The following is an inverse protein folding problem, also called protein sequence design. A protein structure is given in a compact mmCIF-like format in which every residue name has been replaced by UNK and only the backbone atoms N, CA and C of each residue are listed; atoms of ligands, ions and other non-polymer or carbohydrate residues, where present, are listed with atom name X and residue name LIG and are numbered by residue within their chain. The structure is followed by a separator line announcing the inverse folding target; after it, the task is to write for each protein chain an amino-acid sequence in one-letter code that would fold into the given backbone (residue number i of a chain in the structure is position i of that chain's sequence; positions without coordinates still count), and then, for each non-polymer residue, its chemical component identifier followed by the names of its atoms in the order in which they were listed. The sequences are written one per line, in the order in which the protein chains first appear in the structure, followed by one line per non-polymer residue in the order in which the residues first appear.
data_IF_079538158349
#
_entry.id   IF_079538158349
#
_cell.length_a   1.000
_cell.length_b   1.000
_cell.length_c   1.000
_cell.angle_alpha   90.00
_cell.angle_beta   90.00
_cell.angle_gamma   90.00
#
_symmetry.space_group_name_H-M   'P 1'
#
loop_
_entity.id
_entity.type
_entity.pdbx_description
1 polymer ?
#
# COMPACT_ATOMS: atom_id res chain seq x y z
N UNK A 1 -7.35 8.12 -8.42
CA UNK A 1 -8.51 8.54 -7.26
C UNK A 1 -8.46 9.64 -7.42
N UNK A 2 -9.59 10.73 -7.97
CA UNK A 2 -10.14 12.00 -7.51
C UNK A 2 -9.90 12.79 -6.15
N UNK A 3 -9.95 14.19 -6.34
CA UNK A 3 -10.17 14.58 -4.98
C UNK A 3 -11.10 14.43 -4.62
N UNK A 4 -11.70 14.32 -3.26
CA UNK A 4 -13.05 14.15 -2.41
C UNK A 4 -13.15 15.87 -2.57
N UNK A 5 -12.82 16.78 -2.54
CA UNK A 5 -13.61 17.81 -2.98
C UNK A 5 -14.58 18.15 -4.18
N UNK A 6 -13.63 17.88 -4.86
CA UNK A 6 -13.90 17.92 -6.23
C UNK A 6 -14.86 16.84 -6.24
N UNK A 7 -14.59 15.90 -6.26
CA UNK A 7 -16.32 14.63 -6.16
C UNK A 7 -17.14 15.38 -5.44
N UNK A 8 -17.49 15.98 -4.25
CA UNK A 8 -18.33 16.34 -3.63
C UNK A 8 -19.30 17.54 -4.81
N UNK A 9 -18.46 18.52 -5.42
CA UNK A 9 -18.68 19.42 -6.21
C UNK A 9 -19.61 19.07 -7.35
N UNK A 10 -18.67 17.85 -7.70
CA UNK A 10 -19.08 17.02 -9.37
C UNK A 10 -20.52 16.32 -8.71
N UNK A 11 -20.87 15.94 -7.80
CA UNK A 11 -21.82 15.43 -6.85
C UNK A 11 -23.06 16.54 -6.86
N UNK A 12 -22.88 17.62 -6.58
CA UNK A 12 -23.69 18.33 -6.43
C UNK A 12 -24.94 18.86 -7.59
N UNK A 13 -24.57 18.73 -8.96
CA UNK A 13 -25.53 18.46 -9.45
C UNK A 13 -25.39 17.57 -10.82
N UNK A 14 -26.05 17.05 -11.76
CA UNK A 14 -25.80 16.12 -12.95
C UNK A 14 -25.58 17.57 -14.34
N UNK A 15 -25.54 18.48 -13.76
CA UNK A 15 -25.14 19.77 -14.88
C UNK A 15 -24.29 18.92 -16.36
N UNK A 16 -23.10 18.51 -15.43
CA UNK A 16 -21.99 18.21 -16.47
C UNK A 16 -22.18 16.87 -17.15
N UNK A 17 -22.80 16.04 -16.57
CA UNK A 17 -23.14 14.39 -17.00
C UNK A 17 -24.13 15.30 -18.27
N UNK A 18 -25.23 16.13 -18.22
CA UNK A 18 -26.19 16.59 -18.75
C UNK A 18 -25.79 17.23 -20.53
N UNK A 19 -24.71 17.76 -20.18
CA UNK A 19 -24.12 18.73 -21.06
C UNK A 19 -23.41 17.72 -22.12
N UNK A 20 -22.83 16.65 -21.11
CA UNK A 20 -21.73 15.64 -22.24
C UNK A 20 -22.94 14.51 -22.85
N UNK A 21 -23.51 13.78 -22.46
CA UNK A 21 -24.94 13.35 -22.92
C UNK A 21 -25.28 13.27 -24.23
N UNK A 22 -25.31 15.33 -24.76
CA UNK A 22 -25.61 16.03 -25.65
C UNK A 22 -24.86 15.40 -26.79
N UNK A 23 -23.36 14.86 -27.00
CA UNK A 23 -22.39 14.84 -27.66
C UNK A 23 -22.40 13.42 -28.35
N UNK A 24 -23.63 12.60 -27.71
CA UNK A 24 -23.67 11.24 -28.29
C UNK A 24 -24.87 10.81 -28.22
N UNK A 25 -26.02 10.05 -29.47
CA UNK A 25 -26.80 9.79 -28.99
C UNK A 25 -27.52 8.62 -28.30
N UNK A 26 -28.48 9.34 -27.49
CA UNK A 26 -29.02 8.71 -26.51
C UNK A 26 -30.40 8.70 -26.90
N UNK A 27 -31.24 7.77 -26.22
CA UNK A 27 -32.70 7.59 -25.89
C UNK A 27 -33.08 8.63 -24.74
N UNK A 28 -34.31 9.67 -24.91
CA UNK A 28 -34.55 10.26 -23.80
C UNK A 28 -34.64 9.54 -22.41
N UNK A 29 -34.41 11.08 -21.36
CA UNK A 29 -34.66 10.45 -20.11
C UNK A 29 -34.08 8.96 -19.24
N UNK A 30 -32.96 8.93 -20.29
CA UNK A 30 -31.90 7.18 -19.55
C UNK A 30 -31.18 7.41 -18.93
N UNK A 31 -30.65 8.63 -18.78
CA UNK A 31 -29.24 9.44 -18.15
C UNK A 31 -29.44 8.67 -16.18
N UNK A 32 -28.49 7.85 -16.15
CA UNK A 32 -28.57 7.66 -14.63
C UNK A 32 -26.82 7.95 -14.06
N UNK A 33 -26.73 8.16 -12.54
CA UNK A 33 -25.69 7.84 -11.97
C UNK A 33 -25.36 6.78 -11.66
N UNK A 34 -24.27 6.51 -11.65
CA UNK A 34 -23.79 5.05 -11.29
C UNK A 34 -22.71 4.74 -10.72
N UNK A 35 -21.60 5.57 -10.43
CA UNK A 35 -20.68 5.63 -9.03
C UNK A 35 -19.56 6.36 -9.29
N UNK A 36 -19.36 7.34 -8.50
CA UNK A 36 -18.14 8.05 -8.46
C UNK A 36 -16.99 7.83 -7.58
N UNK A 37 -15.92 7.37 -8.05
CA UNK A 37 -14.81 7.35 -7.33
C UNK A 37 -13.29 7.82 -8.11
N UNK A 38 -12.35 7.18 -9.37
CA UNK A 38 -11.32 7.53 -9.76
C UNK A 38 -12.37 8.90 -10.84
N UNK A 39 -13.45 8.72 -11.50
CA UNK A 39 -13.79 8.83 -12.72
C UNK A 39 -15.63 9.38 -11.99
N UNK A 40 -16.56 10.28 -12.78
CA UNK A 40 -17.84 9.95 -12.48
C UNK A 40 -18.19 9.38 -13.90
N UNK A 41 -19.07 8.43 -13.56
CA UNK A 41 -19.65 7.09 -14.25
C UNK A 41 -21.41 7.43 -14.50
N UNK A 42 -21.97 7.98 -14.86
CA UNK A 42 -23.16 7.74 -15.23
C UNK A 42 -23.80 6.52 -16.59
N UNK A 43 -24.60 5.87 -16.54
CA UNK A 43 -25.28 4.70 -17.44
C UNK A 43 -26.19 5.85 -18.30
N UNK A 44 -26.70 5.64 -19.60
CA UNK A 44 -27.73 6.47 -20.40
C UNK A 44 -27.70 4.71 -21.50
N UNK A 45 -29.10 4.58 -21.89
CA UNK A 45 -29.42 3.65 -23.27
C UNK A 45 -29.03 4.35 -24.37
N UNK A 46 -28.92 3.64 -25.50
CA UNK A 46 -28.55 4.12 -26.78
C UNK A 46 -29.27 2.48 -27.92
N UNK A 47 -30.88 2.87 -28.14
CA UNK A 47 -31.66 2.15 -29.31
C UNK A 47 -31.49 0.67 -28.50
N UNK A 48 -31.89 0.79 -26.68
CA UNK A 48 -32.33 -0.12 -25.95
C UNK A 48 -31.22 -0.66 -25.13
N UNK A 49 -30.09 -0.32 -25.75
CA UNK A 49 -28.58 -0.92 -25.38
C UNK A 49 -27.84 -0.11 -24.44
N UNK A 50 -27.63 -0.07 -23.11
CA UNK A 50 -27.03 0.09 -22.12
C UNK A 50 -25.32 0.90 -22.74
N UNK A 51 -25.23 2.17 -22.04
CA UNK A 51 -23.84 2.59 -22.57
C UNK A 51 -23.15 3.27 -21.18
N UNK A 52 -21.92 3.33 -21.19
CA UNK A 52 -21.16 4.19 -19.55
C UNK A 52 -20.53 5.29 -20.25
N UNK A 53 -21.25 6.83 -19.68
CA UNK A 53 -20.34 8.00 -20.14
C UNK A 53 -19.37 8.03 -18.65
N UNK A 54 -18.30 7.81 -19.20
CA UNK A 54 -17.13 8.36 -17.92
C UNK A 54 -16.21 10.14 -18.31
N UNK A 55 -16.43 10.86 -17.18
CA UNK A 55 -16.07 11.63 -17.39
C UNK A 55 -15.14 12.50 -15.90
N UNK A 56 -14.09 13.47 -15.96
CA UNK A 56 -13.20 13.41 -15.29
C UNK A 56 -12.61 14.97 -15.24
N UNK A 57 -12.76 15.79 -14.22
CA UNK A 57 -12.56 17.62 -14.27
C UNK A 57 -10.37 17.33 -14.55
N UNK A 58 -10.25 18.25 -15.00
CA UNK A 58 -9.33 18.75 -15.79
C UNK A 58 -7.86 18.24 -14.84
N UNK A 59 -8.01 19.07 -13.64
CA UNK A 59 -7.36 18.58 -12.61
C UNK A 59 -6.99 17.67 -11.47
N UNK A 60 -7.98 16.51 -12.18
CA UNK A 60 -7.33 15.18 -11.70
C UNK A 60 -7.21 14.36 -12.84
N UNK A 61 -7.42 14.53 -13.90
CA UNK A 61 -6.50 13.82 -14.97
C UNK A 61 -6.86 14.82 -16.14
N UNK A 62 -5.12 14.29 -17.16
CA UNK A 62 -4.96 15.10 -17.85
C UNK A 62 -5.80 13.98 -19.28
N UNK A 63 -6.08 15.48 -20.45
CA UNK A 63 -6.77 14.86 -21.91
C UNK A 63 -5.60 13.58 -22.29
N UNK A 64 -4.22 13.87 -22.29
CA UNK A 64 -3.40 13.18 -22.76
C UNK A 64 -3.14 11.40 -22.05
N UNK A 65 -3.38 11.53 -21.04
CA UNK A 65 -4.13 10.53 -20.01
C UNK A 65 -4.47 9.55 -20.53
N UNK A 66 -5.98 10.17 -20.92
CA UNK A 66 -7.35 9.22 -21.46
C UNK A 66 -6.91 9.18 -23.32
N UNK A 67 -6.29 9.69 -23.90
CA UNK A 67 -6.09 9.70 -25.32
C UNK A 67 -4.88 8.57 -24.85
N UNK A 68 -3.82 8.17 -24.41
CA UNK A 68 -3.37 7.39 -24.46
C UNK A 68 -3.96 5.74 -23.79
N UNK A 69 -4.66 6.07 -22.87
CA UNK A 69 -5.50 4.88 -22.58
C UNK A 69 -6.20 4.32 -23.71
N UNK A 70 -7.11 5.53 -24.39
CA UNK A 70 -7.95 4.86 -25.73
C UNK A 70 -6.93 4.38 -26.91
N UNK A 71 -5.49 4.84 -27.29
CA UNK A 71 -4.98 4.39 -28.20
C UNK A 71 -4.35 2.79 -27.69
N UNK A 72 -3.86 2.64 -26.12
CA UNK A 72 -4.09 1.32 -26.16
C UNK A 72 -5.02 0.26 -25.88
N UNK A 73 -6.17 0.96 -25.55
CA UNK A 73 -7.62 0.43 -25.63
C UNK A 73 -8.18 -0.17 -27.56
N UNK A 74 -7.50 0.96 -28.34
CA UNK A 74 -8.06 0.78 -29.83
C UNK A 74 -7.11 -0.12 -30.19
N UNK A 75 -6.08 -0.06 -29.81
CA UNK A 75 -4.86 -1.38 -30.84
C UNK A 75 -5.16 -2.86 -30.08
N UNK A 76 -5.84 -2.68 -28.44
CA UNK A 76 -5.99 -4.10 -27.80
C UNK A 76 -6.77 -4.73 -28.95
N UNK A 77 -8.33 -3.90 -29.59
CA UNK A 77 -9.34 -4.08 -29.71
C UNK A 77 -8.90 -4.64 -31.38
N UNK A 78 -8.17 -3.82 -32.13
CA UNK A 78 -7.67 -4.40 -33.80
C UNK A 78 -7.00 -5.57 -33.49
N UNK A 79 -6.50 -5.90 -32.62
CA UNK A 79 -5.79 -7.12 -32.22
C UNK A 79 -6.58 -8.41 -32.12
N UNK A 80 -7.57 -7.97 -31.17
CA UNK A 80 -8.26 -9.65 -30.86
C UNK A 80 -8.35 -9.86 -29.12
N UNK A 81 -8.34 -8.67 -28.72
CA UNK A 81 -8.44 -8.71 -27.49
C UNK A 81 -9.54 -8.03 -26.86
N UNK A 82 -10.48 -9.09 -25.80
CA UNK A 82 -11.81 -8.83 -25.52
C UNK A 82 -11.92 -7.84 -24.01
N UNK A 83 -12.40 -6.64 -25.02
CA UNK A 83 -12.15 -5.34 -24.10
C UNK A 83 -13.90 -4.72 -24.51
N UNK A 84 -14.20 -3.84 -23.74
CA UNK A 84 -15.33 -2.84 -24.53
C UNK A 84 -14.66 -1.79 -25.43
N UNK A 85 -15.50 -1.32 -26.39
CA UNK A 85 -14.87 -0.46 -27.37
C UNK A 85 -15.52 1.29 -26.70
N UNK A 86 -14.61 2.07 -26.81
CA UNK A 86 -14.85 3.51 -27.10
C UNK A 86 -16.43 3.37 -27.66
N UNK A 87 -17.01 4.68 -27.72
CA UNK A 87 -18.01 4.66 -28.66
C UNK A 87 -18.01 6.33 -29.13
N UNK A 88 -17.81 6.55 -30.72
CA UNK A 88 -17.31 8.12 -30.98
C UNK A 88 -18.54 9.11 -30.93
N UNK A 89 -18.26 10.52 -30.79
CA UNK A 89 -19.52 11.01 -30.33
C UNK A 89 -20.57 11.51 -31.57
N UNK A 90 -21.24 12.66 -31.54
CA UNK A 90 -21.52 12.95 -32.81
C UNK A 90 -20.87 13.50 -33.89
N UNK A 91 -19.87 14.19 -32.68
CA UNK A 91 -19.07 14.90 -33.38
C UNK A 91 -17.94 13.97 -34.39
N UNK A 92 -18.02 12.30 -34.10
CA UNK A 92 -16.70 11.90 -34.29
C UNK A 92 -15.42 11.33 -33.49
N UNK A 93 -15.62 12.38 -32.37
CA UNK A 93 -14.43 12.25 -31.26
C UNK A 93 -14.45 10.98 -30.81
N UNK A 94 -13.21 10.85 -29.78
CA UNK A 94 -13.04 9.50 -28.99
C UNK A 94 -13.40 10.44 -27.62
N UNK A 95 -12.89 11.76 -27.55
CA UNK A 95 -12.79 12.47 -26.55
C UNK A 95 -13.78 13.88 -26.26
N UNK A 96 -14.50 13.86 -25.90
CA UNK A 96 -15.57 15.56 -25.82
C UNK A 96 -15.02 16.31 -24.42
N UNK A 97 -14.77 17.28 -24.38
CA UNK A 97 -14.60 18.48 -23.96
C UNK A 97 -16.05 19.06 -23.18
N UNK A 98 -16.18 19.66 -21.93
CA UNK A 98 -17.27 20.28 -21.51
C UNK A 98 -16.37 21.36 -20.81
N UNK A 99 -16.85 23.04 -21.17
CA UNK A 99 -15.97 23.67 -20.31
C UNK A 99 -17.61 24.06 -19.62
N UNK A 100 -17.32 24.22 -18.10
CA UNK A 100 -18.55 25.00 -17.08
C UNK A 100 -17.93 25.82 -16.13
N UNK A 101 -18.55 26.86 -16.63
CA UNK A 101 -17.99 28.60 -16.42
C UNK A 101 -16.92 28.28 -15.64
N UNK A 102 -17.01 28.81 -14.53
CA UNK A 102 -15.56 29.03 -13.13
C UNK A 102 -15.02 27.71 -12.74
N UNK A 103 -16.00 26.52 -12.92
CA UNK A 103 -15.35 25.38 -12.74
C UNK A 103 -14.61 24.44 -13.12
N UNK A 104 -14.23 24.69 -14.49
CA UNK A 104 -13.44 24.40 -15.88
C UNK A 104 -13.50 23.54 -16.39
N UNK A 105 -12.57 22.73 -16.89
CA UNK A 105 -12.72 21.97 -18.48
C UNK A 105 -12.90 20.38 -17.54
N UNK A 106 -14.07 19.38 -17.80
CA UNK A 106 -14.05 18.05 -18.07
C UNK A 106 -13.89 17.38 -19.41
N UNK A 107 -13.11 16.03 -18.82
CA UNK A 107 -12.94 15.37 -20.18
C UNK A 107 -14.18 14.21 -20.24
N UNK A 108 -14.83 13.94 -21.54
CA UNK A 108 -15.61 12.97 -21.47
C UNK A 108 -15.27 12.27 -22.48
N UNK A 109 -15.82 10.51 -22.20
CA UNK A 109 -15.46 9.19 -23.15
C UNK A 109 -16.73 8.40 -22.60
N UNK A 110 -16.98 7.92 -23.58
CA UNK A 110 -18.60 6.79 -23.72
C UNK A 110 -18.11 5.36 -24.20
N UNK A 111 -18.31 4.48 -23.59
CA UNK A 111 -17.71 2.97 -23.45
C UNK A 111 -18.52 1.48 -23.85
N UNK A 112 -19.00 1.21 -24.14
CA UNK A 112 -19.95 -0.38 -24.60
C UNK A 112 -20.19 -0.81 -23.42
N UNK A 113 -21.06 -1.69 -22.76
CA UNK A 113 -21.28 -2.31 -22.12
C UNK A 113 -20.80 -3.56 -21.86
N UNK A 114 -19.71 -3.69 -21.20
CA UNK A 114 -19.01 -4.87 -20.75
C UNK A 114 -19.62 -6.54 -21.05
N UNK A 115 -19.35 -7.61 -21.65
CA UNK A 115 -19.78 -8.58 -22.32
C UNK A 115 -19.50 -9.66 -21.17
N UNK A 116 -20.36 -10.50 -21.07
CA UNK A 116 -20.68 -11.35 -19.48
C UNK A 116 -20.75 -10.53 -17.97
N UNK A 117 -20.22 -11.57 -17.03
CA UNK A 117 -20.99 -11.24 -15.69
C UNK A 117 -19.21 -11.43 -14.88
N UNK A 118 -19.52 -10.41 -13.76
CA UNK A 118 -18.31 -10.73 -12.85
C UNK A 118 -18.77 -12.31 -12.28
N UNK A 119 -17.67 -12.44 -11.91
CA UNK A 119 -17.11 -14.21 -11.27
C UNK A 119 -16.85 -13.61 -10.01
N UNK A 120 -17.67 -14.07 -8.69
CA UNK A 120 -17.02 -13.98 -7.65
C UNK A 120 -15.70 -15.01 -7.43
N UNK A 121 -14.83 -14.87 -6.29
CA UNK A 121 -13.81 -15.65 -6.19
C UNK A 121 -13.99 -17.23 -5.29
N UNK A 122 -15.16 -17.41 -4.81
CA UNK A 122 -15.58 -17.94 -3.85
C UNK A 122 -16.55 -18.83 -4.58
N UNK A 123 -16.99 -18.50 -5.96
CA UNK A 123 -17.58 -19.02 -7.27
C UNK A 123 -17.01 -19.52 -8.28
N UNK A 124 -15.74 -19.23 -8.23
CA UNK A 124 -14.98 -19.58 -9.09
C UNK A 124 -14.58 -20.85 -9.76
N UNK A 125 -14.62 -21.21 -10.89
CA UNK A 125 -14.16 -22.58 -11.21
C UNK A 125 -12.88 -22.79 -11.63
N UNK A 126 -12.11 -23.94 -11.56
CA UNK A 126 -10.44 -24.08 -12.08
C UNK A 126 -10.49 -24.02 -13.64
N UNK A 127 -11.25 -23.90 -13.96
CA UNK A 127 -11.28 -23.59 -16.09
C UNK A 127 -11.54 -21.96 -15.90
N UNK A 128 -12.48 -21.36 -15.18
CA UNK A 128 -12.46 -19.71 -14.81
C UNK A 128 -11.24 -18.91 -14.33
N UNK A 129 -10.66 -19.70 -13.17
CA UNK A 129 -8.94 -19.22 -12.88
C UNK A 129 -7.97 -19.40 -13.81
N UNK A 130 -7.92 -20.65 -14.60
CA UNK A 130 -6.91 -20.62 -16.28
C UNK A 130 -7.75 -19.47 -16.98
N UNK A 131 -8.86 -19.21 -17.71
CA UNK A 131 -9.20 -18.52 -18.42
C UNK A 131 -9.11 -16.63 -17.99
N UNK A 132 -8.89 -16.38 -16.56
CA UNK A 132 -8.82 -15.15 -16.28
C UNK A 132 -7.36 -15.19 -16.18
N UNK A 133 -6.59 -15.84 -16.20
CA UNK A 133 -4.71 -16.07 -16.32
C UNK A 133 -4.24 -15.38 -17.62
N UNK A 134 -5.26 -16.79 -18.44
CA UNK A 134 -4.92 -16.65 -19.56
C UNK A 134 -5.04 -14.96 -20.58
N UNK A 135 -6.35 -14.97 -20.01
CA UNK A 135 -6.74 -13.06 -20.25
C UNK A 135 -5.47 -12.07 -19.52
N UNK A 136 -5.40 -12.35 -18.87
CA UNK A 136 -3.92 -11.12 -18.34
C UNK A 136 -3.06 -11.48 -19.23
N UNK A 137 -1.88 -12.85 -19.40
CA UNK A 137 -0.84 -13.13 -20.33
C UNK A 137 -1.31 -12.86 -21.91
N UNK A 138 -2.33 -12.58 -21.92
CA UNK A 138 -2.62 -12.13 -23.59
C UNK A 138 -2.20 -10.38 -23.47
N UNK A 139 -2.73 -9.83 -22.99
CA UNK A 139 -2.59 -8.64 -22.68
C UNK A 139 -1.27 -8.43 -22.23
N UNK A 140 -0.57 -9.17 -21.64
CA UNK A 140 0.68 -8.53 -21.53
C UNK A 140 1.72 -8.70 -22.86
N UNK A 141 1.05 -9.83 -23.50
CA UNK A 141 1.72 -10.54 -24.74
C UNK A 141 1.70 -9.50 -26.09
N UNK A 142 0.34 -8.61 -25.98
CA UNK A 142 -0.05 -7.34 -26.94
C UNK A 142 1.10 -6.18 -26.57
N UNK A 143 0.97 -6.00 -25.32
CA UNK A 143 1.28 -5.33 -24.52
C UNK A 143 2.95 -4.97 -24.68
N UNK A 144 3.22 -6.12 -24.76
CA UNK A 144 5.21 -6.36 -25.67
C UNK A 144 4.99 -5.71 -26.87
N UNK A 145 4.46 -5.83 -28.20
CA UNK A 145 4.42 -5.42 -29.60
C UNK A 145 3.86 -3.96 -29.09
N UNK A 146 3.05 -3.50 -28.22
CA UNK A 146 2.41 -1.96 -28.39
C UNK A 146 3.78 -1.00 -28.90
N UNK A 147 3.66 -0.30 -29.63
CA UNK A 147 4.55 0.91 -29.60
C UNK A 147 2.97 2.00 -29.67
N UNK A 148 3.84 3.06 -28.50
CA UNK A 148 3.26 4.14 -27.59
C UNK A 148 3.09 5.13 -28.96
N UNK A 149 1.75 5.94 -29.10
CA UNK A 149 1.71 7.23 -30.05
C UNK A 149 2.68 8.07 -29.12
N UNK A 150 2.45 9.60 -29.56
CA UNK A 150 3.40 10.65 -29.61
C UNK A 150 2.95 10.85 -27.84
N UNK A 151 1.68 10.78 -26.98
CA UNK A 151 1.61 10.58 -25.91
C UNK A 151 1.62 9.50 -25.11
N UNK A 152 1.95 9.04 -23.96
CA UNK A 152 2.62 7.86 -23.39
C UNK A 152 1.86 7.75 -21.73
N UNK A 153 1.52 6.82 -21.66
CA UNK A 153 0.77 6.50 -20.38
C UNK A 153 2.17 6.84 -19.46
N UNK A 154 2.40 6.93 -17.71
CA UNK A 154 3.13 6.59 -17.03
C UNK A 154 3.85 5.50 -16.23
N UNK A 155 4.66 5.34 -15.93
CA UNK A 155 5.80 4.36 -15.55
C UNK A 155 6.00 4.23 -13.98
N UNK A 156 6.17 3.25 -13.67
CA UNK A 156 6.21 2.77 -12.27
C UNK A 156 7.20 4.00 -11.94
N UNK A 157 8.21 4.35 -12.57
CA UNK A 157 9.01 5.76 -12.02
C UNK A 157 8.35 7.02 -12.03
N UNK A 158 7.65 7.16 -12.56
CA UNK A 158 6.43 8.28 -12.60
C UNK A 158 5.42 8.50 -11.51
N UNK A 159 5.14 6.89 -11.24
CA UNK A 159 4.11 6.95 -9.65
C UNK A 159 5.01 6.65 -8.72
N UNK A 160 6.13 6.58 -8.50
CA UNK A 160 7.23 6.61 -7.23
C UNK A 160 7.23 8.46 -7.06
N UNK A 161 7.57 8.86 -8.27
CA UNK A 161 7.63 10.59 -8.64
C UNK A 161 6.81 11.55 -7.82
N UNK A 162 5.37 10.65 -8.16
CA UNK A 162 4.02 10.84 -7.78
C UNK A 162 4.18 10.80 -6.11
N UNK A 163 4.36 9.65 -5.71
CA UNK A 163 4.42 9.42 -4.29
C UNK A 163 5.50 10.33 -2.88
N UNK A 164 6.75 10.46 -3.92
CA UNK A 164 7.62 11.34 -3.67
C UNK A 164 7.01 12.88 -3.69
N UNK A 165 5.68 13.40 -4.49
CA UNK A 165 5.59 14.58 -4.68
C UNK A 165 4.50 14.98 -2.95
N UNK A 166 3.67 13.79 -2.87
CA UNK A 166 2.88 13.53 -1.93
C UNK A 166 3.59 13.94 -0.50
N UNK A 167 4.23 12.58 -0.65
CA UNK A 167 5.04 12.70 1.37
C UNK A 167 6.18 13.31 1.15
N UNK A 168 6.24 14.97 0.30
CA UNK A 168 7.03 16.33 0.72
C UNK A 168 5.95 16.87 1.49
N UNK A 169 4.90 16.90 1.19
CA UNK A 169 3.66 17.92 1.91
C UNK A 169 3.17 16.88 3.16
N UNK A 170 3.74 15.59 3.32
CA UNK A 170 2.94 14.86 4.96
C UNK A 170 5.02 14.57 4.99
N UNK A 171 5.68 15.43 5.72
CA UNK A 171 6.56 15.11 6.53
C UNK A 171 6.74 14.56 7.79
N UNK A 172 5.31 13.99 8.35
CA UNK A 172 4.78 13.25 9.09
C UNK A 172 5.26 11.97 9.19
N UNK A 173 4.73 11.61 7.44
CA UNK A 173 5.08 10.37 6.89
C UNK A 173 6.56 9.39 6.91
N UNK A 174 7.39 9.54 7.57
CA UNK A 174 8.62 9.36 7.91
C UNK A 174 9.35 8.02 7.58
N UNK A 175 8.15 6.88 8.32
CA UNK A 175 8.36 5.27 7.99
C UNK A 175 8.17 5.10 6.52
N UNK A 176 6.79 5.77 5.80
CA UNK A 176 6.30 5.83 4.25
C UNK A 176 7.62 6.57 3.63
N UNK A 177 8.17 7.37 3.62
CA UNK A 177 9.59 7.57 3.32
C UNK A 177 10.64 6.72 2.75
N UNK A 178 10.97 6.07 4.29
CA UNK A 178 12.09 4.98 3.72
C UNK A 178 11.54 4.14 3.37
N UNK A 179 10.25 3.86 3.32
CA UNK A 179 9.79 2.54 2.41
C UNK A 179 9.87 2.93 0.87
N UNK A 180 9.78 4.34 0.43
CA UNK A 180 9.46 4.93 -0.76
C UNK A 180 11.04 4.25 -1.49
N UNK A 181 12.02 4.68 -0.45
CA UNK A 181 13.35 4.72 -0.83
C UNK A 181 13.83 3.56 -1.09
N UNK A 182 13.66 2.04 -0.22
CA UNK A 182 13.76 1.13 -0.59
C UNK A 182 13.36 0.45 -1.39
N UNK A 183 11.51 0.41 -2.40
CA UNK A 183 11.05 -0.08 -3.19
C UNK A 183 11.89 0.79 -4.58
N UNK A 184 12.74 1.84 -4.74
CA UNK A 184 13.26 2.50 -5.81
C UNK A 184 14.12 1.88 -5.72
N UNK A 185 14.87 1.56 -4.65
CA UNK A 185 16.42 0.66 -4.76
C UNK A 185 16.44 -0.74 -5.52
N UNK A 186 14.99 -1.30 -4.72
CA UNK A 186 14.72 -2.77 -5.17
C UNK A 186 14.50 -2.74 -6.00
N UNK A 187 13.12 -1.81 -6.68
CA UNK A 187 12.70 -2.14 -8.70
C UNK A 187 13.40 -1.94 -9.40
N UNK A 188 14.18 -0.81 -9.19
CA UNK A 188 15.57 -0.23 -10.22
C UNK A 188 16.47 -1.68 -10.32
N UNK A 189 16.24 -2.34 -9.39
CA UNK A 189 17.78 -3.86 -9.87
C UNK A 189 17.12 -4.81 -10.29
N UNK A 190 15.40 -4.89 -10.76
CA UNK A 190 14.74 -5.97 -11.66
C UNK A 190 15.61 -6.21 -12.96
N UNK A 191 15.03 -7.09 -13.53
CA UNK A 191 15.70 -7.15 -14.76
C UNK A 191 14.59 -6.50 -15.64
N UNK A 192 14.98 -5.51 -16.56
CA UNK A 192 14.24 -4.59 -17.27
C UNK A 192 14.35 -5.01 -19.18
N UNK A 193 13.53 -4.53 -19.90
CA UNK A 193 13.25 -4.70 -21.18
C UNK A 193 12.07 -5.98 -21.47
N UNK A 194 12.49 -6.06 -22.83
CA UNK A 194 11.59 -7.19 -23.35
C UNK A 194 11.46 -8.07 -22.69
N UNK A 195 10.15 -8.97 -22.85
CA UNK A 195 9.62 -10.37 -21.74
C UNK A 195 9.58 -9.54 -20.37
N UNK A 196 10.15 -8.48 -19.81
CA UNK A 196 9.40 -8.40 -18.16
C UNK A 196 8.52 -7.04 -18.18
N UNK A 197 8.86 -5.73 -18.79
CA UNK A 197 8.39 -4.64 -19.04
C UNK A 197 7.06 -4.38 -20.16
N UNK A 198 6.10 -3.86 -19.62
CA UNK A 198 5.39 -3.12 -21.12
C UNK A 198 4.19 -2.58 -19.99
N UNK A 199 3.13 -1.47 -20.98
CA UNK A 199 2.02 -1.04 -20.45
C UNK A 199 1.33 -2.21 -20.15
N UNK A 200 1.19 -2.49 -18.08
CA UNK A 200 -0.16 -3.17 -17.87
C UNK A 200 -1.03 -2.54 -17.45
N UNK A 201 -2.45 -3.17 -17.03
CA UNK A 201 -3.92 -2.97 -16.50
C UNK A 201 -3.45 -2.26 -15.52
N UNK A 202 -2.73 -2.74 -14.39
CA UNK A 202 -2.69 -2.28 -12.99
C UNK A 202 -3.58 -2.94 -12.24
N UNK A 203 -5.34 -2.62 -12.74
CA UNK A 203 -6.56 -2.90 -11.85
C UNK A 203 -6.97 -4.43 -12.31
N UNK A 204 -6.56 -5.34 -12.99
CA UNK A 204 -6.86 -6.21 -13.58
C UNK A 204 -7.52 -7.21 -12.41
N UNK A 205 -8.66 -6.36 -11.22
CA UNK A 205 -9.13 -7.55 -10.45
C UNK A 205 -11.15 -7.91 -11.23
N UNK A 206 -11.12 -8.47 -10.00
CA UNK A 206 -12.16 -9.26 -10.32
C UNK A 206 -13.58 -8.41 -11.12
N UNK A 207 -13.75 -6.95 -10.52
CA UNK A 207 -14.65 -6.33 -10.67
C UNK A 207 -14.68 -5.32 -11.74
N UNK A 208 -13.03 -5.74 -12.15
CA UNK A 208 -13.21 -5.25 -13.83
C UNK A 208 -12.62 -6.33 -14.75
N UNK A 209 -13.00 -7.72 -14.50
CA UNK A 209 -13.33 -8.37 -15.64
C UNK A 209 -14.69 -8.95 -15.65
N UNK A 210 -14.62 -9.48 -16.84
CA UNK A 210 -16.30 -9.97 -17.19
C UNK A 210 -16.17 -11.48 -17.60
N UNK A 211 -16.57 -12.88 -17.58
CA UNK A 211 -16.50 -13.68 -17.79
C UNK A 211 -17.74 -14.16 -18.78
N UNK A 212 -17.35 -14.16 -20.33
CA UNK A 212 -18.65 -14.53 -20.78
C UNK A 212 -18.34 -16.37 -21.19
N UNK A 213 -19.13 -16.86 -20.60
CA UNK A 213 -19.73 -18.33 -20.51
C UNK A 213 -19.79 -18.93 -21.95
N UNK A 214 -20.36 -18.19 -23.41
CA UNK A 214 -20.67 -18.98 -24.68
C UNK A 214 -18.81 -18.88 -25.43
N UNK A 215 -18.46 -18.09 -25.05
CA UNK A 215 -16.71 -18.14 -25.51
C UNK A 215 -15.52 -18.77 -24.68
N UNK A 216 -16.01 -18.95 -22.99
CA UNK A 216 -15.31 -18.54 -21.94
C UNK A 216 -13.91 -17.87 -22.58
N UNK A 217 -14.18 -16.86 -22.34
CA UNK A 217 -13.21 -15.57 -21.77
C UNK A 217 -13.75 -14.30 -21.21
N UNK A 218 -12.72 -13.70 -20.96
CA UNK A 218 -12.81 -12.80 -19.94
C UNK A 218 -12.81 -11.33 -20.67
N UNK A 219 -13.81 -10.83 -20.60
CA UNK A 219 -13.75 -8.84 -21.33
C UNK A 219 -13.35 -8.25 -20.12
N UNK A 220 -12.11 -7.42 -20.50
CA UNK A 220 -11.65 -6.58 -19.47
C UNK A 220 -11.80 -4.81 -19.42
N UNK A 221 -12.51 -4.38 -18.59
CA UNK A 221 -12.56 -2.86 -18.45
C UNK A 221 -12.08 -2.13 -18.00
N UNK A 222 -11.65 -0.79 -17.68
CA UNK A 222 -11.05 0.27 -16.83
C UNK A 222 -9.73 0.15 -16.46
N UNK A 223 -9.08 0.56 -17.69
CA UNK A 223 -7.65 0.99 -18.35
C UNK A 223 -6.90 2.47 -17.59
N UNK A 224 -7.94 2.99 -17.15
CA UNK A 224 -7.56 4.40 -16.59
C UNK A 224 -6.23 4.46 -15.88
N UNK A 225 -5.78 3.51 -15.08
CA UNK A 225 -5.08 2.98 -14.13
C UNK A 225 -3.61 2.42 -14.84
N UNK A 226 -3.79 2.06 -16.15
CA UNK A 226 -2.75 1.41 -16.66
C UNK A 226 -1.58 2.06 -17.01
N UNK A 227 -0.62 1.47 -16.71
CA UNK A 227 0.77 2.29 -16.79
C UNK A 227 1.86 1.38 -17.24
N UNK A 228 3.43 1.95 -17.30
CA UNK A 228 4.55 0.95 -17.82
C UNK A 228 5.05 0.02 -16.55
N UNK A 229 4.76 -0.90 -16.35
CA UNK A 229 5.70 -1.88 -15.02
C UNK A 229 5.71 -2.87 -15.65
N UNK A 230 6.51 -4.36 -14.74
CA UNK A 230 6.72 -4.91 -14.96
C UNK A 230 5.30 -6.43 -15.15
N UNK A 231 4.93 -7.12 -15.84
CA UNK A 231 4.26 -8.01 -16.02
C UNK A 231 3.76 -8.63 -15.18
N UNK A 232 4.90 -9.26 -13.97
CA UNK A 232 4.61 -9.66 -12.76
C UNK A 232 3.97 -8.80 -11.50
N UNK A 233 3.90 -7.35 -11.74
CA UNK A 233 3.23 -6.39 -10.76
C UNK A 233 1.29 -6.77 -11.61
N UNK A 234 1.22 -6.73 -12.50
CA UNK A 234 0.10 -6.92 -12.90
C UNK A 234 -1.15 -8.19 -12.11
N UNK A 235 0.48 -9.20 -12.45
CA UNK A 235 -0.07 -10.38 -12.15
C UNK A 235 -0.28 -10.74 -10.53
N UNK A 236 0.56 -9.87 -9.77
CA UNK A 236 0.66 -10.20 -8.37
C UNK A 236 -0.91 -9.44 -7.81
N UNK A 237 -0.69 -8.24 -8.56
CA UNK A 237 -2.29 -7.03 -8.52
C UNK A 237 -3.60 -8.26 -8.67
N UNK A 238 -3.29 -8.35 -9.70
CA UNK A 238 -4.86 -9.58 -9.72
C UNK A 238 -5.01 -10.00 -9.14
N UNK A 239 -4.38 -11.34 -8.40
CA UNK A 239 -4.14 -12.30 -7.28
C UNK A 239 -4.19 -12.29 -6.35
N UNK A 240 -4.41 -10.73 -5.61
CA UNK A 240 -3.80 -10.13 -4.29
C UNK A 240 -4.69 -10.67 -3.14
N UNK A 241 -6.34 -10.81 -3.87
CA UNK A 241 -7.36 -11.03 -2.52
C UNK A 241 -6.76 -12.70 -2.29
N UNK A 242 -6.41 -13.32 -3.20
CA UNK A 242 -6.30 -15.21 -3.16
C UNK A 242 -4.69 -15.53 -2.06
N UNK A 243 -3.97 -13.87 -2.83
CA UNK A 243 -2.71 -14.31 -1.69
C UNK A 243 -2.91 -14.02 -0.07
N UNK A 244 -4.01 -12.99 0.54
CA UNK A 244 -4.14 -12.10 1.42
C UNK A 244 -4.84 -13.84 2.71
N UNK A 245 -5.50 -14.22 1.46
CA UNK A 245 -6.48 -15.70 1.89
C UNK A 245 -5.52 -16.65 2.48
N UNK A 246 -4.77 -17.25 2.40
CA UNK A 246 -3.45 -17.90 2.50
C UNK A 246 -3.89 -19.95 2.41
N UNK A 247 -5.36 -20.12 2.06
CA UNK A 247 -5.40 -21.26 2.05
C UNK A 247 -5.55 -22.07 1.09
N UNK A 248 -5.95 -23.70 1.33
CA UNK A 248 -5.76 -24.32 -0.06
C UNK A 248 -6.45 -24.10 -0.98
N UNK A 249 -7.77 -23.83 -1.04
CA UNK A 249 -8.67 -23.39 -1.93
C UNK A 249 -8.20 -22.07 -2.78
N UNK A 250 -7.63 -21.23 -2.12
CA UNK A 250 -7.09 -19.89 -3.10
C UNK A 250 -5.61 -20.37 -3.38
N UNK A 251 -5.16 -20.99 -2.99
CA UNK A 251 -3.46 -21.48 -3.66
C UNK A 251 -3.98 -22.58 -4.74
N UNK A 252 -4.87 -23.31 -4.76
CA UNK A 252 -5.55 -24.19 -5.36
C UNK A 252 -5.65 -23.15 -7.00
N UNK A 253 -6.98 -21.85 -6.74
CA UNK A 253 -6.55 -20.70 -7.57
C UNK A 253 -5.79 -20.35 -8.25
N UNK A 254 -5.04 -20.08 -7.36
CA UNK A 254 -3.68 -18.87 -7.55
C UNK A 254 -3.00 -20.35 -9.29
N UNK A 255 -2.96 -21.35 -8.20
CA UNK A 255 -2.19 -22.43 -9.65
C UNK A 255 -3.17 -22.61 -10.56
N UNK A 256 -4.42 -22.80 -10.81
CA UNK A 256 -4.76 -22.71 -11.74
C UNK A 256 -4.84 -20.79 -13.20
N UNK A 257 -5.06 -20.04 -12.33
CA UNK A 257 -4.60 -18.37 -12.64
C UNK A 257 -3.09 -18.87 -13.06
N UNK A 258 -1.78 -18.81 -12.73
CA UNK A 258 -0.64 -19.35 -13.31
C UNK A 258 -0.95 -19.95 -14.52
N UNK A 259 -1.42 -21.32 -14.48
CA UNK A 259 -1.31 -21.93 -15.65
C UNK A 259 -1.45 -21.62 -16.94
N UNK A 260 -2.77 -21.42 -16.48
CA UNK A 260 -3.58 -20.11 -17.54
C UNK A 260 -2.73 -19.09 -18.07
N UNK A 261 -2.14 -18.09 -17.33
CA UNK A 261 -1.41 -16.71 -17.52
C UNK A 261 -0.43 -17.90 -18.73
N UNK A 262 0.80 -18.49 -18.02
CA UNK A 262 1.90 -19.27 -18.39
C UNK A 262 1.51 -19.99 -20.04
N UNK A 263 0.43 -20.53 -20.42
CA UNK A 263 0.28 -20.82 -21.34
C UNK A 263 0.09 -19.15 -22.87
N UNK A 264 0.46 -18.11 -22.33
CA UNK A 264 0.48 -17.01 -22.94
C UNK A 264 1.52 -16.16 -23.04
N UNK A 265 2.14 -16.36 -21.94
CA UNK A 265 3.55 -15.67 -21.67
C UNK A 265 4.17 -16.20 -20.47
N UNK A 266 5.41 -16.32 -21.17
CA UNK A 266 6.49 -17.05 -20.00
C UNK A 266 6.29 -15.92 -18.74
N UNK A 267 6.69 -16.78 -17.34
CA UNK A 267 6.40 -15.98 -16.29
C UNK A 267 7.12 -17.14 -15.28
N UNK A 268 8.99 -16.33 -14.80
CA UNK A 268 9.64 -17.76 -14.61
C UNK A 268 9.51 -17.25 -12.46
N UNK A 269 10.18 -18.46 -12.14
CA UNK A 269 9.97 -18.56 -10.42
C UNK A 269 10.75 -17.30 -9.58
N UNK A 270 11.39 -16.66 -10.51
CA UNK A 270 12.12 -15.08 -10.11
C UNK A 270 11.25 -13.97 -9.82
N UNK A 271 10.37 -14.04 -10.97
CA UNK A 271 9.42 -13.09 -11.10
C UNK A 271 8.02 -13.24 -10.06
N UNK A 272 7.57 -14.39 -9.51
CA UNK A 272 6.85 -14.68 -8.76
C UNK A 272 7.48 -14.58 -7.31
N UNK A 273 8.72 -14.75 -7.00
CA UNK A 273 9.07 -14.67 -5.88
C UNK A 273 9.41 -13.14 -5.46
N UNK A 274 8.90 -12.13 -6.84
CA UNK A 274 8.70 -10.67 -6.56
C UNK A 274 7.56 -10.19 -6.10
N UNK A 275 6.54 -10.66 -6.17
CA UNK A 275 4.81 -10.66 -5.63
C UNK A 275 5.00 -10.03 -4.64
N UNK A 276 5.70 -10.24 -3.04
CA UNK A 276 5.55 -9.35 -2.20
C UNK A 276 6.18 -8.14 -2.18
N UNK A 277 7.28 -7.88 -2.95
CA UNK A 277 7.90 -6.81 -3.51
C UNK A 277 6.79 -5.63 -4.14
N UNK A 278 6.31 -6.58 -4.85
CA UNK A 278 4.68 -5.90 -6.03
C UNK A 278 3.74 -5.21 -4.85
N UNK A 279 3.04 -5.97 -3.64
CA UNK A 279 2.67 -5.38 -2.94
C UNK A 279 2.51 -4.35 -2.15
N UNK A 280 3.93 -4.30 -1.67
CA UNK A 280 4.70 -3.07 -0.94
C UNK A 280 4.59 -1.61 -2.01
N UNK A 281 4.97 -2.00 -3.09
CA UNK A 281 4.37 -0.97 -4.26
C UNK A 281 3.09 -0.57 -4.21
N UNK A 282 2.25 -1.43 -4.12
CA UNK A 282 0.75 -1.38 -4.72
C UNK A 282 0.33 -0.35 -3.22
N UNK A 283 0.70 -0.90 -1.88
CA UNK A 283 0.27 -0.34 -0.69
C UNK A 283 1.15 1.24 -0.73
N UNK A 284 2.13 1.40 -0.95
CA UNK A 284 2.55 2.66 -1.14
C UNK A 284 1.98 4.02 -2.07
N UNK A 285 1.81 3.08 -3.01
CA UNK A 285 1.03 4.10 -4.33
C UNK A 285 -0.19 4.00 -3.58
N UNK A 286 -1.44 3.70 -3.48
CA UNK A 286 -2.33 3.24 -2.69
C UNK A 286 -2.47 4.28 -1.50
N UNK A 287 -1.50 4.30 -1.06
CA UNK A 287 -1.50 5.06 0.32
C UNK A 287 -1.29 6.22 -0.11
N UNK A 288 0.00 6.82 -1.11
CA UNK A 288 0.28 7.86 -1.67
C UNK A 288 -1.55 8.72 -2.45
N UNK A 289 -1.91 8.10 -3.00
CA UNK A 289 -3.59 7.82 -3.61
C UNK A 289 -4.28 8.99 -2.86
N UNK A 290 -4.75 8.02 -1.68
CA UNK A 290 -5.88 7.97 -0.71
C UNK A 290 -4.67 9.39 0.03
N UNK A 291 -3.89 9.69 0.39
CA UNK A 291 -3.64 10.98 1.37
C UNK A 291 -3.95 12.05 0.51
N UNK A 292 -3.70 12.30 -1.20
CA UNK A 292 -3.48 13.19 -1.71
C UNK A 292 -4.84 13.23 -1.71
N UNK A 293 -5.70 12.68 -1.93
CA UNK A 293 -7.46 12.37 -2.75
C UNK A 293 -8.16 12.98 -1.38
N UNK A 294 -7.89 13.37 -0.26
CA UNK A 294 -8.16 14.08 0.82
C UNK A 294 -7.60 15.39 1.17
N UNK A 295 -6.82 15.73 0.05
CA UNK A 295 -6.03 17.06 0.60
C UNK A 295 -7.17 18.40 0.25
N UNK A 296 -6.56 19.29 1.22
CA UNK A 296 -7.88 20.60 0.80
C UNK A 296 -9.49 19.78 1.53
N UNK A 297 -9.47 19.34 1.31
CA UNK A 297 -11.16 18.64 1.76
C UNK A 297 -11.67 19.46 3.12
N UNK A 298 -12.31 20.77 2.91
CA UNK A 298 -13.07 21.03 3.80
C UNK A 298 -14.60 20.27 4.69
N UNK A 299 -14.13 19.84 5.66
CA UNK A 299 -15.32 19.47 6.50
C UNK A 299 -16.41 20.19 6.95
N UNK A 300 -16.46 21.49 7.01
CA UNK A 300 -17.47 22.28 6.88
C UNK A 300 -18.53 22.45 6.02
N UNK A 301 -19.58 21.93 6.47
CA UNK A 301 -20.60 22.37 4.95
C UNK A 301 -20.71 20.91 3.96
N UNK A 302 -19.62 20.06 4.03
CA UNK A 302 -19.73 18.92 3.68
C UNK A 302 -20.32 18.36 3.92
N UNK A 303 -21.21 17.29 2.71
CA UNK A 303 -22.20 16.36 2.88
C UNK A 303 -21.74 14.69 3.81
N UNK A 304 -22.64 14.23 4.28
CA UNK A 304 -22.47 13.14 5.28
C UNK A 304 -21.61 12.00 4.68
N UNK A 305 -21.70 12.03 3.77
CA UNK A 305 -21.60 10.55 2.92
C UNK A 305 -19.76 11.15 2.46
N UNK A 306 -19.66 12.25 2.54
CA UNK A 306 -18.36 12.88 1.97
C UNK A 306 -17.47 12.43 3.51
N UNK A 307 -17.41 13.09 4.14
CA UNK A 307 -16.78 12.89 5.81
C UNK A 307 -16.74 11.45 5.70
N UNK A 308 -17.84 10.45 5.90
CA UNK A 308 -17.54 9.20 6.21
C UNK A 308 -16.77 8.60 4.98
N UNK A 309 -16.13 8.96 3.36
CA UNK A 309 -15.62 8.50 2.72
C UNK A 309 -14.38 9.20 3.43
N UNK A 310 -14.22 10.35 3.70
CA UNK A 310 -12.65 10.67 3.86
C UNK A 310 -12.38 10.02 5.22
N UNK A 311 -12.61 9.53 6.17
CA UNK A 311 -12.80 8.72 7.23
C UNK A 311 -12.31 7.06 6.77
N UNK A 312 -13.08 6.78 6.01
CA UNK A 312 -12.52 5.00 5.47
C UNK A 312 -11.35 5.48 4.70
N UNK A 313 -11.18 6.24 3.95
CA UNK A 313 -9.57 6.62 3.07
C UNK A 313 -8.79 6.90 4.15
N UNK A 314 -8.67 7.80 4.75
CA UNK A 314 -7.61 7.99 6.22
C UNK A 314 -6.81 6.68 6.95
N UNK A 315 -9.08 5.77 7.21
CA UNK A 315 -8.27 4.44 7.94
C UNK A 315 -7.97 3.23 7.09
N UNK A 316 -7.90 3.56 5.76
CA UNK A 316 -7.21 2.81 5.01
C UNK A 316 -5.63 2.83 4.76
N UNK A 317 -5.33 4.32 5.07
CA UNK A 317 -3.96 5.05 5.12
C UNK A 317 -3.30 4.57 6.76
N UNK A 318 -3.89 4.40 7.65
CA UNK A 318 -3.48 4.23 8.85
C UNK A 318 -3.17 2.34 8.90
N UNK A 319 -4.04 1.54 8.17
CA UNK A 319 -3.14 0.26 8.30
C UNK A 319 -2.27 0.27 7.40
N UNK A 320 -2.06 0.86 6.28
CA UNK A 320 -0.79 0.48 5.66
C UNK A 320 0.24 1.60 6.20
N UNK A 321 0.07 2.35 6.85
CA UNK A 321 1.19 2.90 7.82
C UNK A 321 1.46 2.25 9.04
N UNK A 322 1.05 1.18 8.88
CA UNK A 322 1.42 0.04 10.33
C UNK A 322 2.51 -0.84 9.65
N UNK A 323 1.83 -1.31 8.23
CA UNK A 323 2.70 -2.38 7.84
C UNK A 323 4.18 -1.59 7.26
N UNK A 324 4.39 -0.41 7.03
CA UNK A 324 5.53 0.24 7.20
C UNK A 324 6.65 0.60 8.66
N UNK A 325 5.50 0.21 9.29
CA UNK A 325 6.07 0.45 10.70
C UNK A 325 7.13 -0.59 10.85
N UNK A 326 8.84 -0.43 11.28
CA UNK A 326 9.24 -1.24 11.35
C UNK A 326 9.29 -2.20 12.09
N UNK A 327 9.27 -3.49 12.04
CA UNK A 327 8.56 -4.60 13.26
C UNK A 327 10.06 -4.37 14.09
N UNK A 328 9.46 -4.39 15.43
CA UNK A 328 10.30 -4.43 16.32
C UNK A 328 10.25 -6.15 17.06
N UNK A 329 11.41 -7.01 16.88
CA UNK A 329 11.61 -8.37 17.24
C UNK A 329 12.60 -8.45 18.50
N UNK A 330 11.98 -9.36 19.31
CA UNK A 330 12.94 -9.44 20.57
C UNK A 330 13.30 -10.92 19.91
N UNK A 331 14.51 -10.88 20.04
CA UNK A 331 15.39 -12.53 19.80
C UNK A 331 16.41 -12.93 20.69
N UNK A 332 16.90 -14.07 20.94
CA UNK A 332 17.64 -14.46 21.91
C UNK A 332 19.26 -13.76 21.40
N UNK A 333 20.09 -13.52 22.03
CA UNK A 333 21.47 -13.24 21.27
C UNK A 333 22.26 -15.18 21.45
N UNK A 334 22.52 -14.92 20.08
CA UNK A 334 23.38 -16.22 19.51
C UNK A 334 24.27 -16.35 19.15
N UNK A 335 24.82 -17.49 18.29
CA UNK A 335 26.44 -17.76 17.49
C UNK A 335 25.92 -16.81 16.63
N UNK A 336 24.60 -16.64 16.04
CA UNK A 336 24.82 -15.70 14.68
C UNK A 336 24.59 -13.92 14.69
N UNK A 337 24.58 -13.49 15.99
CA UNK A 337 23.52 -12.58 16.11
C UNK A 337 24.32 -11.34 17.24
N UNK A 338 25.32 -12.21 18.33
CA UNK A 338 26.35 -11.58 19.15
C UNK A 338 27.63 -10.77 18.47
N UNK A 339 27.82 -11.04 17.17
CA UNK A 339 28.76 -9.61 16.68
C UNK A 339 28.45 -8.69 16.77
N UNK A 340 27.27 -8.62 15.94
CA UNK A 340 26.52 -7.28 15.65
C UNK A 340 26.17 -6.46 16.94
N UNK A 341 25.74 -7.49 17.91
CA UNK A 341 25.54 -6.92 18.97
C UNK A 341 26.37 -6.40 20.14
N UNK A 342 27.80 -6.42 19.55
CA UNK A 342 29.08 -5.85 20.39
C UNK A 342 29.55 -4.50 19.51
N UNK A 343 28.79 -4.27 18.47
CA UNK A 343 29.21 -3.23 17.36
C UNK A 343 28.09 -2.32 17.85
N UNK A 344 27.38 -2.50 18.39
CA UNK A 344 26.77 -1.06 19.30
C UNK A 344 27.20 0.03 19.93
N UNK A 345 27.25 0.52 19.57
CA UNK A 345 27.58 2.04 19.96
C UNK A 345 26.44 3.12 20.61
N UNK A 346 26.96 3.08 22.05
CA UNK A 346 26.33 4.34 22.59
C UNK A 346 26.66 5.88 22.52
N UNK A 347 25.63 6.93 22.74
CA UNK A 347 26.09 7.98 22.42
C UNK A 347 27.19 8.51 23.58
N UNK A 348 27.64 9.60 23.09
CA UNK A 348 28.70 10.22 24.12
C UNK A 348 28.53 10.63 25.75
N UNK A 349 27.14 11.06 25.67
CA UNK A 349 26.16 11.15 26.60
C UNK A 349 26.14 9.60 27.83
N UNK A 350 25.17 8.64 27.06
CA UNK A 350 25.55 7.40 27.65
C UNK A 350 27.06 6.37 27.83
N UNK A 351 28.59 6.60 27.02
CA UNK A 351 29.54 6.22 27.84
C UNK A 351 29.78 6.74 28.97
N UNK A 352 29.35 7.71 29.48
CA UNK A 352 29.76 8.59 30.69
C UNK A 352 29.05 7.65 32.14
N UNK A 353 27.60 6.80 31.50
CA UNK A 353 27.24 5.71 32.35
C UNK A 353 27.38 4.14 31.92
N UNK A 354 28.24 3.93 30.69
CA UNK A 354 28.28 2.90 30.70
C UNK A 354 29.96 3.06 29.95
N UNK A 355 30.40 2.95 30.76
CA UNK A 355 32.17 2.94 29.91
C UNK A 355 33.12 1.84 29.80
N UNK A 356 32.18 0.96 29.02
CA UNK A 356 32.51 -0.38 28.76
C UNK A 356 32.16 -0.51 27.63
N UNK A 357 32.92 -1.29 26.50
CA UNK A 357 31.98 -1.41 25.66
C UNK A 357 30.84 -2.45 25.33
N UNK A 358 29.68 -2.94 24.78
CA UNK A 358 28.75 -3.82 24.97
C UNK A 358 29.08 -5.38 24.73
N UNK A 359 30.56 -5.79 24.38
CA UNK A 359 31.27 -7.11 24.23
C UNK A 359 31.21 -7.53 25.72
N UNK A 360 31.72 -6.17 26.57
CA UNK A 360 32.15 -7.35 28.19
C UNK A 360 31.01 -7.56 28.51
N UNK A 361 29.77 -6.94 28.74
CA UNK A 361 28.42 -6.90 28.92
C UNK A 361 27.45 -8.76 28.28
N UNK A 362 28.26 -8.92 27.11
CA UNK A 362 27.89 -10.15 26.60
C UNK A 362 28.66 -11.28 27.27
N UNK A 363 29.72 -10.77 27.69
CA UNK A 363 30.86 -11.76 28.31
C UNK A 363 30.27 -11.97 29.90
N UNK A 364 29.76 -10.82 30.40
CA UNK A 364 29.36 -11.12 31.88
C UNK A 364 28.28 -11.87 32.05
N UNK A 365 27.25 -11.81 30.94
CA UNK A 365 26.03 -12.20 31.22
C UNK A 365 26.46 -13.84 30.79
N UNK A 366 27.07 -14.21 29.95
CA UNK A 366 27.47 -16.10 29.46
C UNK A 366 28.41 -16.18 30.59
N UNK A 367 28.94 -15.49 31.76
CA UNK A 367 29.53 -15.88 33.10
C UNK A 367 28.83 -16.07 33.74
N UNK A 368 27.32 -15.39 34.59
CA UNK A 368 26.67 -15.04 35.28
C UNK A 368 25.32 -16.11 34.61
N UNK A 369 25.34 -16.62 33.77
CA UNK A 369 24.19 -17.66 33.49
C UNK A 369 23.02 -16.92 32.94
N UNK A 370 22.70 -15.82 32.34
CA UNK A 370 21.70 -14.95 32.04
C UNK A 370 21.83 -15.35 30.24
N UNK A 371 20.70 -15.05 29.34
CA UNK A 371 20.71 -14.86 28.03
C UNK A 371 19.86 -13.53 27.59
N UNK A 372 20.89 -12.34 27.24
CA UNK A 372 20.21 -11.23 27.08
C UNK A 372 19.52 -11.28 25.86
N UNK A 373 18.23 -10.78 25.87
CA UNK A 373 17.71 -10.53 24.59
C UNK A 373 18.07 -9.64 23.63
N UNK A 374 17.64 -9.54 22.43
CA UNK A 374 18.42 -8.55 21.95
C UNK A 374 17.19 -7.82 20.86
N UNK A 375 16.80 -6.45 20.84
CA UNK A 375 15.72 -5.78 19.99
C UNK A 375 16.42 -5.87 18.65
N UNK A 376 15.75 -6.14 17.43
CA UNK A 376 15.63 -6.09 16.23
C UNK A 376 14.88 -5.32 15.41
N UNK A 377 15.24 -4.37 14.81
CA UNK A 377 14.12 -3.13 14.11
C UNK A 377 14.84 -2.63 12.95
N UNK A 378 14.51 -3.14 11.59
CA UNK A 378 15.39 -3.32 10.94
C UNK A 378 17.00 -3.52 10.61
N UNK A 379 17.92 -2.74 10.23
CA UNK A 379 19.03 -3.13 10.40
C UNK A 379 19.65 -2.95 12.33
N UNK A 380 19.16 -2.31 12.65
CA UNK A 380 18.92 -1.37 13.94
C UNK A 380 19.00 -2.51 15.14
N UNK A 381 20.42 -3.01 16.01
CA UNK A 381 20.03 -3.74 16.84
C UNK A 381 19.95 -2.97 18.20
N UNK A 382 19.16 -3.26 19.06
CA UNK A 382 19.22 -3.28 20.69
C UNK A 382 19.34 -4.35 21.49
N UNK A 383 19.74 -3.89 22.50
CA UNK A 383 20.12 -4.73 24.29
C UNK A 383 19.43 -4.71 24.88
N UNK A 384 18.60 -5.64 25.66
CA UNK A 384 17.50 -5.41 27.16
C UNK A 384 18.36 -6.39 28.05
N UNK A 385 18.21 -6.59 28.68
CA UNK A 385 19.06 -7.49 30.33
C UNK A 385 17.49 -8.21 31.07
N UNK A 386 17.85 -8.92 31.23
CA UNK A 386 16.66 -10.01 31.96
C UNK A 386 18.18 -10.46 33.16
N UNK A 387 16.88 -10.07 34.85
CA UNK A 387 17.54 -10.62 35.83
C UNK A 387 16.51 -11.68 36.78
N UNK A 388 17.06 -12.57 36.42
CA UNK A 388 16.22 -13.90 37.64
C UNK A 388 16.57 -13.75 38.82
N UNK A 389 15.28 -13.62 39.45
CA UNK A 389 15.27 -13.86 40.85
C UNK A 389 15.43 -15.31 41.47
N UNK A 390 16.44 -15.45 42.48
CA UNK A 390 16.39 -16.79 43.24
C UNK A 390 14.61 -17.74 43.64
N UNK A 391 13.87 -17.06 43.68
CA UNK A 391 12.77 -17.48 43.72
C UNK A 391 11.57 -17.71 43.24
N UNK A 392 11.87 -17.53 41.69
CA UNK A 392 11.04 -17.88 40.37
C UNK A 392 10.45 -16.93 40.08
N UNK A 393 10.27 -15.50 40.97
CA UNK A 393 9.33 -14.49 40.37
C UNK A 393 10.36 -14.01 39.85
N UNK A 394 10.21 -13.39 38.23
CA UNK A 394 11.13 -12.42 37.04
C UNK A 394 10.73 -11.40 37.69
N UNK A 395 12.00 -10.28 38.21
CA UNK A 395 12.40 -8.99 38.20
C UNK A 395 12.87 -8.74 37.03
N UNK A 396 12.53 -7.81 36.00
CA UNK A 396 13.13 -7.10 35.22
C UNK A 396 14.50 -5.96 35.58
N UNK A 397 15.50 -6.13 35.14
CA UNK A 397 16.59 -5.08 35.45
C UNK A 397 16.70 -4.28 34.05
N UNK A 398 16.63 -3.64 33.38
CA UNK A 398 17.04 -3.07 32.54
C UNK A 398 18.27 -1.71 32.33
N UNK A 399 18.97 -2.18 31.28
CA UNK A 399 20.17 -1.36 31.25
C UNK A 399 19.62 -1.04 29.82
N UNK A 400 19.08 -0.83 29.27
CA UNK A 400 18.63 -0.81 27.74
C UNK A 400 20.41 -0.02 26.55
N UNK A 401 20.91 -0.18 25.75
CA UNK A 401 21.85 0.10 24.83
C UNK A 401 21.28 -0.42 23.70
N UNK A 402 21.17 0.77 22.72
CA UNK A 402 20.77 1.38 21.71
C UNK A 402 22.02 2.21 20.46
N UNK A 403 21.98 1.60 19.22
CA UNK A 403 23.17 2.32 18.37
C UNK A 403 22.63 3.53 18.25
N UNK A 404 23.89 4.41 18.22
CA UNK A 404 23.81 5.62 17.70
C UNK A 404 22.95 6.03 16.31
N UNK A 405 23.25 5.20 15.67
CA UNK A 405 22.23 5.49 13.98
C UNK A 405 20.67 5.39 14.46
N UNK A 406 20.98 4.76 15.31
CA UNK A 406 18.60 4.74 15.95
C UNK A 406 18.57 5.90 16.84
N UNK A 407 19.16 7.03 17.22
CA UNK A 407 18.71 8.28 18.10
C UNK A 407 18.05 8.79 17.12
N UNK A 408 17.07 9.47 16.36
CA UNK A 408 16.47 10.25 15.57
C UNK A 408 15.57 10.79 16.83
N UNK A 409 14.69 12.06 16.49
CA UNK A 409 14.23 13.44 17.51
C UNK A 409 13.25 12.04 18.55
N UNK A 410 13.29 13.47 19.43
CA UNK A 410 12.55 12.72 20.79
C UNK A 410 11.08 12.53 20.87
N UNK A 411 10.15 12.47 19.95
CA UNK A 411 9.25 11.66 19.75
C UNK A 411 9.22 9.98 19.25
N UNK A 412 10.54 10.19 18.32
CA UNK A 412 10.64 8.71 18.40
C UNK A 412 11.03 7.24 19.69
N UNK A 413 11.75 8.38 20.48
CA UNK A 413 12.26 7.31 21.54
C UNK A 413 11.11 7.37 22.46
N UNK A 414 9.95 7.71 22.74
CA UNK A 414 8.91 7.49 23.66
C UNK A 414 7.58 5.74 22.77
N UNK A 415 8.06 6.34 21.95
CA UNK A 415 7.39 5.10 20.55
C UNK A 415 8.33 4.05 20.83
N UNK A 416 9.66 4.36 20.66
CA UNK A 416 10.45 3.31 20.12
C UNK A 416 10.86 1.99 21.86
N UNK A 417 10.49 3.02 22.59
CA UNK A 417 10.40 2.45 24.29
C UNK A 417 9.31 1.64 24.46
N UNK A 418 7.98 1.91 23.91
CA UNK A 418 6.29 1.17 24.57
C UNK A 418 6.64 0.25 23.46
N UNK A 419 6.59 0.03 22.60
CA UNK A 419 6.78 -1.02 21.72
C UNK A 419 7.70 -1.94 21.87
N UNK A 420 8.84 -1.71 22.33
CA UNK A 420 10.09 -2.73 23.06
C UNK A 420 9.56 -3.32 24.41
N UNK A 421 9.15 -2.84 25.23
CA UNK A 421 8.30 -2.91 26.56
C UNK A 421 6.98 -3.54 26.18
N UNK A 422 6.39 -3.47 25.31
CA UNK A 422 5.14 -4.24 25.72
C UNK A 422 5.26 -5.71 24.98
N UNK A 423 6.40 -5.27 23.94
CA UNK A 423 6.98 -7.58 23.07
C UNK A 423 7.72 -8.11 24.11
N UNK A 424 8.44 -7.17 25.48
CA UNK A 424 9.31 -7.95 26.53
C UNK A 424 8.05 -8.15 27.31
N UNK A 425 6.62 -7.93 27.28
CA UNK A 425 5.57 -8.01 28.29
C UNK A 425 5.04 -9.45 28.21
N UNK A 426 4.65 -9.33 26.61
CA UNK A 426 3.85 -10.40 25.82
C UNK A 426 4.90 -11.61 25.91
N UNK A 427 6.54 -11.41 25.77
CA UNK A 427 7.11 -12.66 25.42
C UNK A 427 7.22 -13.43 27.01
N UNK A 428 7.20 -12.52 28.17
CA UNK A 428 7.54 -13.16 29.83
C UNK A 428 6.26 -12.95 30.51
N UNK A 429 5.20 -13.81 30.31
CA UNK A 429 4.40 -13.81 31.51
C UNK A 429 4.78 -13.23 32.73
N UNK A 430 4.32 -12.22 32.91
CA UNK A 430 4.51 -11.61 34.27
C UNK A 430 4.04 -10.08 34.32
N UNK A 431 2.83 -10.61 35.40
CA UNK A 431 2.10 -9.18 35.63
C UNK A 431 2.32 -7.76 36.15
N UNK A 432 4.06 -7.76 36.15
CA UNK A 432 4.48 -6.77 36.92
C UNK A 432 5.74 -6.70 36.15
N UNK A 433 6.36 -5.49 35.69
CA UNK A 433 8.12 -4.84 35.52
C UNK A 433 8.00 -4.11 36.11
N UNK A 434 9.34 -4.18 36.86
CA UNK A 434 10.31 -3.13 37.23
C UNK A 434 11.41 -2.71 36.73
N UNK A 435 11.90 -1.61 37.36
CA UNK A 435 12.65 -1.21 36.25
C UNK A 435 14.19 0.13 37.16
N UNK A 436 15.13 0.27 37.27
CA UNK A 436 15.65 0.82 37.96
C UNK A 436 16.76 1.86 37.08
N UNK A 437 16.44 3.04 37.92
CA UNK A 437 17.55 4.51 37.30
C UNK A 437 18.24 4.72 38.79
N UNK A 438 19.39 5.37 37.75
CA UNK A 438 19.80 6.51 39.59
C UNK A 438 18.95 7.87 39.62
N UNK A 439 18.82 8.34 40.95
CA UNK A 439 18.26 9.71 41.13
C UNK A 439 18.69 10.67 40.07
N UNK A 440 19.66 11.02 39.89
CA UNK A 440 20.18 12.00 39.12
C UNK A 440 19.82 11.99 37.46
N UNK A 441 19.48 10.40 36.76
CA UNK A 441 19.18 10.40 35.31
C UNK A 441 17.83 10.70 35.28
N UNK A 442 18.01 12.16 35.12
CA UNK A 442 16.41 12.90 34.88
C UNK A 442 15.78 12.16 33.39
N UNK A 443 16.36 11.74 32.25
CA UNK A 443 16.14 11.50 30.75
C UNK A 443 15.63 10.35 31.12
N UNK A 444 15.65 9.01 32.01
CA UNK A 444 15.51 7.90 32.55
C UNK A 444 13.97 8.10 33.05
N UNK A 445 14.06 9.29 34.40
CA UNK A 445 12.75 9.39 34.97
C UNK A 445 11.60 9.49 33.88
N UNK A 446 11.99 10.84 33.25
CA UNK A 446 10.63 11.36 32.62
C UNK A 446 10.24 10.34 31.39
N UNK A 447 10.98 9.56 30.61
CA UNK A 447 11.05 8.45 29.82
C UNK A 447 10.07 7.09 30.60
N UNK A 448 10.53 6.80 31.37
CA UNK A 448 9.75 6.02 32.51
C UNK A 448 8.44 6.26 33.10
N UNK A 449 8.00 7.26 33.41
CA UNK A 449 6.88 8.19 34.13
C UNK A 449 6.23 8.05 32.79
N UNK A 450 6.57 9.01 31.10
CA UNK A 450 6.02 8.75 30.15
C UNK A 450 5.11 7.36 29.89
N UNK A 451 6.22 6.55 30.28
CA UNK A 451 5.14 4.67 29.60
C UNK A 451 4.68 4.49 30.70
N UNK A 452 4.09 4.95 31.50
CA UNK A 452 3.38 4.84 32.93
C UNK A 452 3.75 3.76 33.80
N UNK A 453 5.36 4.17 34.05
CA UNK A 453 5.88 3.18 35.32
C UNK A 453 5.62 4.11 36.55
N UNK A 454 5.06 3.70 37.17
CA UNK A 454 5.60 4.35 39.02
C UNK A 454 6.94 4.29 39.66
N UNK A 455 6.74 5.14 40.65
CA UNK A 455 8.11 5.08 41.56
C UNK A 455 7.80 3.79 42.90
N UNK A 456 8.13 2.93 42.80
CA UNK A 456 8.05 1.75 43.74
C UNK A 456 9.11 1.90 44.75
N UNK A 457 10.34 2.66 44.87
CA UNK A 457 11.35 2.53 45.74
C UNK A 457 12.09 3.62 45.51
N UNK A 458 12.19 4.24 46.56
CA UNK A 458 13.76 5.32 46.09
C UNK A 458 14.77 5.58 47.22
N UNK A 459 16.23 5.49 46.72
CA UNK A 459 17.23 5.64 48.04
C UNK A 459 17.98 6.67 46.99
N UNK A 460 19.15 6.97 47.61
CA UNK A 460 19.93 8.30 47.83
C UNK A 460 20.96 7.47 46.21
N UNK A 461 20.90 6.09 45.59
CA UNK A 461 21.52 5.63 44.75
C UNK A 461 20.80 4.80 43.43
N UNK A 462 19.36 4.68 43.93
CA UNK A 462 18.72 4.12 42.64
C UNK A 462 17.24 4.47 43.33
N UNK A 463 16.43 5.05 41.95
CA UNK A 463 14.80 4.87 41.87
C UNK A 463 14.73 3.77 41.01
N UNK A 464 13.67 3.04 42.00
CA UNK A 464 12.97 1.65 41.52
C UNK A 464 11.33 1.86 40.60
N UNK A 465 11.43 1.91 39.98
CA UNK A 465 10.10 1.94 39.22
C UNK A 465 9.37 0.91 38.86
N UNK A 466 8.05 0.73 39.05
CA UNK A 466 6.94 -0.48 39.05
C UNK A 466 5.82 -0.20 38.30
N UNK A 467 5.66 -1.06 36.67
CA UNK A 467 4.35 -1.06 35.98
C UNK A 467 3.97 -2.43 36.29
N UNK A 468 2.42 -2.18 36.60
CA UNK A 468 1.01 -3.44 36.86
C UNK A 468 0.32 -3.27 35.41
N UNK A 469 -0.05 -4.38 34.61
CA UNK A 469 -0.72 -4.63 33.65
C UNK A 469 -2.38 -4.78 34.51
N UNK A 470 -2.94 -3.81 34.42
CA UNK A 470 -4.26 -3.75 34.40
C UNK A 470 -5.36 -4.75 33.91
N UNK A 471 -5.60 -5.69 34.37
CA UNK A 471 -6.50 -6.98 34.24
C UNK A 471 -7.68 -6.36 33.47
#
# INVERSE_FOLDING_TARGET
MMNLQRMVRGMMNDTVAKQFIQRWEHDSQTLKFWRASSNFVFTFERDGVRQFLRFIHEEDNAISHIQSELDFMLYLIENGYPTVAPIRSADGNWIETVQVDEDGRYYGVVFEQARGSCVPLDQMTDRQAEAWGAALGSLHRLSELYAPGPTSRGSWLDALTFVSSVLDRHPREADARHELERLREQLSALPTGAGHIGLIHYDFEMDNVFFEAETSRYFAIDFDDSMYHWYAMDVASAISDLLEQEDADANEKIAHFLTGYRKMKPLDEYEVRQFALFQRFEDLYRFARMLSSVEGFESGGSPAWALALKEKLLGVCDRIREGYRPQVSLRPVDQNNWYACTQLEVTDEQKKVFPVPAVYWLAESAYCGFNPPCIVRGRSIGRISDLRSRSGRRKLLDRGIYDRSSHATTRSRSFRHGGAYSLLLDNYASDKIKLGHRPENETASRLYASLGFEVVNSTDREVVREWTIAN
#
